data_IF_415272495123
#
_entry.id   IF_415272495123
#
_cell.length_a   1.000
_cell.length_b   1.000
_cell.length_c   1.000
_cell.angle_alpha   90.00
_cell.angle_beta   90.00
_cell.angle_gamma   90.00
#
_symmetry.space_group_name_H-M   'P 1'
#
loop_
_entity.id
_entity.type
_entity.pdbx_description
1 polymer ?
#
# COMPACT_ATOMS: atom_id res chain seq x y z
N UNK A 1 6.89 32.66 32.51
CA UNK A 1 7.07 33.91 31.75
C UNK A 1 6.47 33.45 30.37
N UNK A 2 4.86 33.84 29.95
CA UNK A 2 3.69 33.46 29.14
C UNK A 2 4.18 35.07 28.02
N UNK A 3 4.24 34.60 26.94
CA UNK A 3 3.62 35.81 25.75
C UNK A 3 3.96 35.20 24.57
N UNK A 4 2.85 35.16 23.68
CA UNK A 4 2.17 35.39 22.80
C UNK A 4 3.33 34.88 21.15
N UNK A 5 2.72 33.76 20.15
CA UNK A 5 2.28 34.51 19.17
C UNK A 5 0.93 33.23 18.76
N UNK A 6 -0.01 34.07 18.30
CA UNK A 6 -1.26 34.10 17.79
C UNK A 6 -1.18 34.98 16.55
N UNK A 7 -1.76 34.53 15.28
CA UNK A 7 -2.23 35.09 14.07
C UNK A 7 -1.06 34.87 12.87
N UNK A 8 -1.19 34.13 12.06
CA UNK A 8 -1.04 34.28 10.37
C UNK A 8 -2.30 33.29 9.64
N UNK A 9 -2.91 33.24 9.54
CA UNK A 9 -3.57 33.04 8.27
C UNK A 9 -4.89 33.44 8.10
N UNK A 10 -4.77 34.41 6.79
CA UNK A 10 -5.97 34.99 6.19
C UNK A 10 -5.07 35.94 4.87
N UNK A 11 -5.31 35.43 4.11
CA UNK A 11 -5.22 35.75 2.55
C UNK A 11 -5.12 35.27 1.63
N UNK A 12 -6.21 34.58 1.05
CA UNK A 12 -6.15 33.86 -0.58
C UNK A 12 -6.96 34.66 -1.39
N UNK A 13 -6.62 35.88 -1.87
CA UNK A 13 -7.31 36.47 -3.07
C UNK A 13 -7.87 35.83 -3.83
N UNK A 14 -9.02 35.82 -4.32
CA UNK A 14 -9.92 35.64 -5.44
C UNK A 14 -9.61 36.24 -6.78
N UNK A 15 -8.80 35.79 -7.53
CA UNK A 15 -9.07 36.34 -8.51
C UNK A 15 -10.09 36.25 -9.65
N UNK A 16 -11.00 37.38 -10.37
CA UNK A 16 -12.25 36.66 -10.94
C UNK A 16 -11.76 37.14 -12.41
N UNK A 17 -11.37 36.68 -13.60
CA UNK A 17 -11.33 36.91 -15.02
C UNK A 17 -13.02 37.21 -15.28
N UNK A 18 -13.36 37.88 -15.71
CA UNK A 18 -14.73 38.74 -16.47
C UNK A 18 -13.77 38.47 -18.16
N UNK A 19 -14.69 37.39 -19.13
CA UNK A 19 -14.36 37.65 -20.63
C UNK A 19 -15.70 38.42 -20.86
N UNK A 20 -16.08 39.20 -21.49
CA UNK A 20 -16.87 39.22 -22.27
C UNK A 20 -17.16 39.18 -23.74
N UNK A 21 -18.21 38.46 -24.17
CA UNK A 21 -17.78 38.36 -25.77
C UNK A 21 -18.80 39.87 -26.52
N UNK A 22 -17.70 40.23 -27.50
CA UNK A 22 -18.11 41.37 -28.58
C UNK A 22 -19.02 40.22 -29.31
N UNK A 23 -20.50 40.86 -29.80
CA UNK A 23 -20.97 40.65 -30.82
C UNK A 23 -20.71 41.57 -32.43
N UNK A 24 -20.78 40.49 -33.29
CA UNK A 24 -21.14 41.27 -34.27
C UNK A 24 -22.49 40.84 -35.20
N UNK A 25 -23.01 42.19 -35.10
CA UNK A 25 -24.38 41.54 -36.45
C UNK A 25 -24.17 41.44 -37.54
N UNK A 26 -25.33 40.73 -37.73
CA UNK A 26 -25.70 40.83 -39.62
C UNK A 26 -27.34 40.70 -39.55
N UNK A 27 -28.03 41.63 -39.98
CA UNK A 27 -29.19 42.12 -40.40
C UNK A 27 -29.59 41.47 -41.52
N UNK A 28 -30.88 40.59 -41.19
CA UNK A 28 -31.83 39.95 -42.49
C UNK A 28 -33.17 39.89 -42.18
N UNK A 29 -34.06 40.59 -42.50
CA UNK A 29 -36.07 40.51 -42.39
C UNK A 29 -36.02 39.62 -43.29
N UNK A 30 -37.00 39.03 -42.58
CA UNK A 30 -38.34 37.99 -42.82
C UNK A 30 -39.33 38.00 -42.31
N UNK A 31 -40.85 38.68 -42.25
CA UNK A 31 -42.50 38.70 -41.83
C UNK A 31 -42.16 37.19 -41.77
N UNK A 32 -42.75 36.55 -40.81
CA UNK A 32 -43.86 35.70 -40.19
C UNK A 32 -44.61 35.82 -38.90
N UNK A 33 -46.11 36.10 -39.05
CA UNK A 33 -47.09 36.04 -38.62
C UNK A 33 -47.08 34.78 -37.13
N UNK A 34 -47.49 35.32 -36.10
CA UNK A 34 -47.73 34.63 -34.95
C UNK A 34 -49.05 34.37 -34.48
N UNK A 35 -50.08 32.89 -34.44
CA UNK A 35 -51.18 32.86 -33.91
C UNK A 35 -50.94 33.59 -32.67
N UNK A 36 -51.86 33.83 -32.18
CA UNK A 36 -52.33 34.50 -30.14
C UNK A 36 -52.16 33.16 -29.63
N UNK A 37 -51.18 33.44 -28.18
CA UNK A 37 -50.81 32.18 -27.06
C UNK A 37 -52.40 31.91 -26.79
N UNK A 38 -52.63 31.51 -25.87
CA UNK A 38 -53.75 30.17 -25.32
C UNK A 38 -52.59 30.20 -24.00
N UNK A 39 -53.18 30.86 -22.97
CA UNK A 39 -52.69 30.92 -21.61
C UNK A 39 -53.53 30.11 -21.10
N UNK A 40 -53.15 28.85 -20.46
CA UNK A 40 -53.02 27.81 -19.63
C UNK A 40 -52.36 26.76 -19.74
N UNK A 41 -50.75 26.64 -19.16
CA UNK A 41 -50.23 25.44 -19.17
C UNK A 41 -49.83 25.64 -17.53
N UNK A 42 -50.10 24.96 -16.38
CA UNK A 42 -49.61 24.75 -14.91
C UNK A 42 -48.05 23.94 -15.83
N UNK A 43 -47.04 24.64 -15.42
CA UNK A 43 -45.47 24.12 -15.38
C UNK A 43 -45.49 23.00 -14.13
N UNK A 44 -46.21 22.17 -14.31
CA UNK A 44 -45.58 21.04 -13.07
C UNK A 44 -44.32 20.54 -13.50
N UNK A 45 -43.52 21.45 -12.51
CA UNK A 45 -41.97 21.51 -12.23
C UNK A 45 -41.56 20.45 -11.82
N UNK A 46 -42.19 18.80 -11.88
CA UNK A 46 -41.68 17.71 -10.99
C UNK A 46 -39.79 17.82 -11.45
N UNK A 47 -39.37 18.65 -9.86
CA UNK A 47 -37.99 18.16 -9.46
C UNK A 47 -37.34 17.20 -10.49
N UNK A 48 -36.61 16.92 -11.08
CA UNK A 48 -35.68 16.03 -10.96
C UNK A 48 -35.21 15.69 -9.88
N UNK A 49 -34.91 15.03 -9.33
CA UNK A 49 -34.04 14.78 -8.35
C UNK A 49 -33.06 14.34 -8.73
N UNK A 50 -32.19 15.17 -8.03
CA UNK A 50 -30.59 15.41 -8.17
C UNK A 50 -30.03 14.24 -7.72
N UNK A 51 -29.64 13.44 -9.37
CA UNK A 51 -28.76 12.06 -8.86
C UNK A 51 -27.66 12.50 -7.59
N UNK A 52 -27.05 11.61 -6.78
CA UNK A 52 -25.86 11.84 -5.69
C UNK A 52 -25.25 11.92 -6.87
N UNK A 53 -24.24 12.93 -6.73
CA UNK A 53 -22.99 13.21 -7.60
C UNK A 53 -21.81 11.33 -8.19
N UNK A 54 -21.74 10.40 -8.93
CA UNK A 54 -21.11 9.58 -8.31
C UNK A 54 -19.62 10.24 -7.55
N UNK A 55 -19.33 9.21 -6.59
CA UNK A 55 -17.99 9.41 -5.69
C UNK A 55 -16.97 9.23 -6.86
N UNK A 56 -15.98 10.15 -6.43
CA UNK A 56 -14.90 9.86 -7.67
C UNK A 56 -13.78 9.38 -6.94
N UNK A 57 -13.01 8.44 -7.43
CA UNK A 57 -11.99 8.21 -6.96
C UNK A 57 -10.85 9.41 -6.56
N UNK A 58 -10.37 9.90 -5.33
CA UNK A 58 -9.14 10.53 -5.34
C UNK A 58 -7.95 10.11 -4.42
N UNK A 59 -7.19 10.72 -4.79
CA UNK A 59 -5.77 9.88 -3.67
C UNK A 59 -5.07 11.50 -3.69
N UNK A 60 -5.14 11.95 -2.18
CA UNK A 60 -4.25 12.46 -1.77
C UNK A 60 -2.70 12.41 -0.93
N UNK A 61 -2.06 12.91 -0.95
CA UNK A 61 -0.44 12.93 0.20
C UNK A 61 -1.05 12.92 1.39
N UNK A 62 -0.07 12.09 2.13
CA UNK A 62 -0.79 11.68 3.70
C UNK A 62 0.40 11.50 4.34
N UNK A 63 1.36 12.67 5.17
CA UNK A 63 2.09 12.81 5.88
C UNK A 63 1.82 12.07 7.11
N UNK A 64 2.43 10.76 7.64
CA UNK A 64 2.26 10.05 9.08
C UNK A 64 3.57 10.62 10.10
N UNK A 65 3.73 10.65 11.17
CA UNK A 65 4.64 11.34 11.96
C UNK A 65 5.20 9.80 12.81
N UNK A 66 6.72 9.23 12.45
CA UNK A 66 6.49 8.18 13.88
C UNK A 66 7.91 9.25 14.75
N UNK A 67 7.70 9.75 15.83
CA UNK A 67 8.44 10.64 16.61
C UNK A 67 8.66 11.80 15.79
N UNK A 68 9.87 12.51 15.31
CA UNK A 68 10.95 13.29 14.42
C UNK A 68 10.71 12.83 12.72
N UNK A 69 10.60 11.63 12.61
CA UNK A 69 10.64 11.32 11.10
C UNK A 69 9.41 11.59 10.60
N UNK A 70 9.21 11.73 9.35
CA UNK A 70 8.30 11.78 8.50
C UNK A 70 7.80 10.48 7.52
N UNK A 71 6.92 10.04 7.84
CA UNK A 71 6.90 9.20 6.89
C UNK A 71 5.54 9.32 5.84
N UNK A 72 5.59 9.47 4.20
CA UNK A 72 5.27 9.41 3.29
C UNK A 72 4.62 8.27 2.91
N UNK A 73 2.83 8.41 2.25
CA UNK A 73 1.75 8.01 1.55
C UNK A 73 0.94 8.58 0.67
N UNK A 74 -0.17 7.78 0.32
CA UNK A 74 -0.90 8.26 -0.88
C UNK A 74 -2.14 7.23 0.13
N UNK A 75 -3.66 7.97 0.21
CA UNK A 75 -4.46 7.44 0.92
C UNK A 75 -5.20 7.83 -0.75
N UNK A 76 -6.30 6.85 -1.09
CA UNK A 76 -6.87 6.41 -1.78
C UNK A 76 -8.05 5.70 -1.65
N UNK A 77 -9.42 6.91 -1.65
CA UNK A 77 -11.20 6.93 -1.32
C UNK A 77 -11.98 7.71 -2.40
N UNK A 78 -13.17 6.97 -2.16
CA UNK A 78 -14.31 7.27 -2.91
C UNK A 78 -15.10 8.07 -1.70
N UNK A 79 -15.16 8.09 -0.45
CA UNK A 79 -15.81 8.15 0.48
C UNK A 79 -15.97 9.80 0.06
N UNK A 80 -17.49 10.21 0.40
CA UNK A 80 -17.84 11.91 0.15
C UNK A 80 -17.51 12.53 1.76
N UNK A 81 -17.51 13.62 1.39
CA UNK A 81 -17.22 14.57 2.79
C UNK A 81 -18.50 13.99 3.62
N UNK A 82 -17.81 14.00 5.19
CA UNK A 82 -18.92 13.24 5.99
C UNK A 82 -18.82 11.86 6.07
N UNK A 83 -18.66 10.94 5.35
CA UNK A 83 -18.75 9.57 5.52
C UNK A 83 -17.48 9.37 6.06
N UNK A 84 -17.66 8.21 6.59
CA UNK A 84 -16.49 7.19 7.33
C UNK A 84 -16.55 5.71 6.39
N UNK A 85 -15.78 5.10 6.24
CA UNK A 85 -15.73 4.00 5.64
C UNK A 85 -14.33 3.04 6.22
N UNK A 86 -14.41 1.99 5.76
CA UNK A 86 -13.45 0.89 6.28
C UNK A 86 -11.84 1.63 5.97
N UNK A 87 -11.10 1.18 6.37
CA UNK A 87 -9.75 1.69 5.91
C UNK A 87 -8.96 -0.30 5.34
N UNK A 88 -8.08 0.15 4.83
CA UNK A 88 -6.73 -0.80 4.95
C UNK A 88 -5.48 -0.24 4.48
N UNK A 89 -4.81 -0.45 5.38
CA UNK A 89 -3.15 -0.35 5.67
C UNK A 89 -2.42 -0.97 4.64
N UNK A 90 -1.67 -0.63 3.70
CA UNK A 90 -0.61 -1.48 2.59
C UNK A 90 0.45 -1.38 2.86
N UNK A 91 1.21 -2.24 3.32
CA UNK A 91 3.12 -2.10 3.60
C UNK A 91 3.41 -3.17 2.27
N UNK A 92 4.27 -2.41 1.96
CA UNK A 92 5.45 -2.69 0.66
C UNK A 92 6.43 -3.86 1.21
N UNK A 93 6.63 -4.48 0.46
CA UNK A 93 7.81 -5.29 0.37
C UNK A 93 9.14 -4.90 0.54
N UNK A 94 10.93 -6.00 1.38
CA UNK A 94 11.55 -5.14 1.38
C UNK A 94 12.39 -4.46 -0.07
N UNK A 95 12.77 -3.57 0.62
CA UNK A 95 13.51 -2.53 -0.45
C UNK A 95 12.63 -2.20 -1.59
N UNK A 96 11.44 -2.16 -1.49
CA UNK A 96 10.15 -1.35 -2.38
C UNK A 96 9.68 -0.18 -1.56
N UNK A 97 8.72 0.38 -2.18
CA UNK A 97 7.94 2.07 -1.77
C UNK A 97 6.25 1.65 -2.01
N UNK A 98 5.44 2.71 -1.35
CA UNK A 98 4.23 2.63 -1.74
C UNK A 98 4.21 2.59 -3.03
N UNK A 99 4.61 2.86 -4.17
CA UNK A 99 4.32 2.41 -5.77
C UNK A 99 3.90 1.13 -5.97
N UNK A 100 4.59 -0.24 -5.40
CA UNK A 100 4.39 -1.42 -5.16
C UNK A 100 2.92 -1.60 -4.90
N UNK A 101 2.55 -1.18 -3.91
CA UNK A 101 0.72 -1.21 -3.32
C UNK A 101 0.11 -0.64 -3.84
N UNK A 102 0.26 0.76 -5.09
CA UNK A 102 -0.57 1.88 -5.30
C UNK A 102 -1.97 0.64 -6.08
N UNK A 103 -1.78 0.07 -6.67
CA UNK A 103 -2.62 -0.74 -7.57
C UNK A 103 -3.70 -1.66 -6.30
N UNK A 104 -3.11 -2.25 -6.00
CA UNK A 104 -4.18 -2.75 -4.86
C UNK A 104 -5.15 -1.75 -4.40
N UNK A 105 -4.03 -0.24 -3.95
CA UNK A 105 -4.81 0.26 -3.08
C UNK A 105 -6.08 1.43 -3.59
N UNK A 106 -5.86 1.59 -5.04
CA UNK A 106 -6.72 1.92 -6.07
C UNK A 106 -8.04 0.89 -6.00
N UNK A 107 -7.51 -0.64 -6.13
CA UNK A 107 -8.70 -1.58 -7.01
C UNK A 107 -9.12 -1.48 -5.18
N UNK A 108 -8.96 -1.03 -3.88
CA UNK A 108 -10.10 -1.26 -2.52
C UNK A 108 -10.28 0.37 -2.86
N UNK A 109 -10.06 0.45 -2.91
CA UNK A 109 -11.07 2.65 -2.83
C UNK A 109 -11.76 2.46 -3.74
N UNK A 110 -11.68 1.81 -4.85
CA UNK A 110 -12.86 1.49 -6.01
C UNK A 110 -14.05 0.84 -5.47
N UNK A 111 -13.70 -0.15 -4.38
CA UNK A 111 -14.08 -1.28 -3.26
C UNK A 111 -15.27 -0.47 -2.22
N UNK A 112 -14.99 0.99 -2.11
CA UNK A 112 -15.28 1.71 -0.97
C UNK A 112 -14.38 1.66 0.40
N UNK A 113 -13.45 1.53 0.04
CA UNK A 113 -12.38 1.57 1.32
C UNK A 113 -11.71 2.79 0.86
N UNK A 114 -11.10 3.36 2.69
CA UNK A 114 -9.93 4.09 2.70
C UNK A 114 -8.66 3.23 2.61
N UNK A 115 -7.86 3.48 1.09
CA UNK A 115 -6.63 2.71 1.02
C UNK A 115 -5.72 3.41 1.69
N UNK A 116 -4.92 3.35 2.57
CA UNK A 116 -3.05 3.76 2.80
C UNK A 116 -2.49 3.26 2.65
N UNK A 117 -1.39 3.29 1.18
CA UNK A 117 0.09 2.75 0.96
C UNK A 117 0.93 4.01 1.22
N UNK A 118 1.96 3.60 1.90
CA UNK A 118 3.38 4.08 2.38
C UNK A 118 4.80 3.80 2.26
N UNK A 119 5.67 4.50 2.52
CA UNK A 119 6.85 4.44 2.79
C UNK A 119 7.42 4.44 3.92
N UNK A 120 8.15 2.72 4.03
CA UNK A 120 8.84 2.85 5.29
C UNK A 120 9.43 3.87 5.50
N UNK A 121 10.36 3.82 6.77
CA UNK A 121 11.44 5.29 6.44
C UNK A 121 12.67 4.24 6.12
N UNK A 122 13.46 4.79 5.84
CA UNK A 122 14.42 3.75 4.85
C UNK A 122 14.03 2.46 4.06
N UNK A 123 12.87 2.29 3.98
CA UNK A 123 12.30 0.79 3.26
C UNK A 123 13.02 0.69 2.13
N UNK A 124 13.41 2.01 1.39
CA UNK A 124 13.54 1.14 -0.01
C UNK A 124 14.55 2.67 -0.71
N UNK A 125 15.37 2.58 -1.93
CA UNK A 125 15.83 3.08 -2.51
C UNK A 125 14.95 4.60 -2.94
N UNK A 126 13.62 4.40 -3.22
CA UNK A 126 12.33 4.96 -4.07
C UNK A 126 11.84 5.70 -2.71
N UNK A 127 11.78 5.18 -1.59
CA UNK A 127 11.46 5.85 -0.20
C UNK A 127 10.86 7.82 -0.46
N UNK A 128 10.45 7.88 0.02
CA UNK A 128 9.99 9.60 -0.28
C UNK A 128 9.90 9.99 1.94
N UNK A 129 9.60 8.83 2.51
CA UNK A 129 9.69 8.70 4.04
C UNK A 129 11.29 9.26 4.35
N UNK A 130 11.49 10.07 5.23
CA UNK A 130 13.06 10.48 6.56
C UNK A 130 13.81 8.74 6.51
N UNK A 131 14.91 9.12 6.67
CA UNK A 131 15.82 8.15 7.03
C UNK A 131 16.86 7.41 5.87
N UNK A 132 17.32 6.92 5.62
CA UNK A 132 18.44 6.20 5.07
C UNK A 132 18.13 4.51 5.21
N UNK A 133 18.25 3.67 3.99
CA UNK A 133 18.47 2.48 4.06
C UNK A 133 19.21 1.61 5.21
N UNK A 134 20.32 2.75 5.36
CA UNK A 134 21.48 2.03 5.94
C UNK A 134 20.78 1.88 7.34
N UNK A 135 20.00 2.80 7.95
CA UNK A 135 19.87 2.57 9.50
C UNK A 135 18.44 1.52 9.74
N UNK A 136 17.56 0.99 8.42
CA UNK A 136 16.06 0.23 8.08
C UNK A 136 16.57 -0.73 8.64
N UNK A 137 15.94 -1.39 9.96
CA UNK A 137 15.29 -2.60 10.56
C UNK A 137 13.75 -2.74 10.64
N UNK A 138 13.52 -4.27 10.64
CA UNK A 138 12.44 -4.33 10.81
C UNK A 138 11.39 -4.08 12.04
N UNK A 139 12.04 -3.79 13.10
CA UNK A 139 11.40 -2.79 14.14
C UNK A 139 11.48 -1.40 14.52
N UNK A 140 12.03 -1.04 13.28
CA UNK A 140 12.13 0.04 12.98
C UNK A 140 11.17 0.11 11.85
N UNK A 141 10.45 -0.46 11.19
CA UNK A 141 9.39 -0.70 10.04
C UNK A 141 8.45 -0.91 10.79
N UNK A 142 8.02 -1.59 11.71
CA UNK A 142 7.31 -2.32 13.03
C UNK A 142 6.37 -0.35 14.17
N UNK A 143 7.77 0.56 14.06
CA UNK A 143 7.29 1.59 14.63
C UNK A 143 6.52 2.36 13.96
N UNK A 144 7.28 2.28 12.68
CA UNK A 144 6.47 3.34 11.35
C UNK A 144 5.03 2.89 11.60
N UNK A 145 4.85 1.74 10.97
CA UNK A 145 3.56 1.03 10.81
C UNK A 145 2.40 1.20 12.10
N UNK A 146 2.91 1.87 13.09
CA UNK A 146 2.22 1.83 14.35
C UNK A 146 1.72 3.39 14.50
N UNK A 147 2.93 4.10 13.98
CA UNK A 147 2.46 5.20 13.73
C UNK A 147 1.74 5.75 12.90
N UNK A 148 1.68 5.18 11.89
CA UNK A 148 0.82 5.29 10.50
C UNK A 148 -0.38 4.76 10.89
N UNK A 149 -0.83 3.55 12.29
CA UNK A 149 -2.26 3.36 12.16
C UNK A 149 -2.82 3.82 12.89
N UNK A 150 -1.78 4.54 14.02
CA UNK A 150 -2.38 5.84 15.10
C UNK A 150 -2.97 6.73 14.15
N UNK A 151 -2.52 7.32 12.98
CA UNK A 151 -2.88 7.79 12.06
C UNK A 151 -3.66 7.52 11.19
N UNK A 152 -4.10 7.13 10.75
CA UNK A 152 -4.98 6.78 10.43
C UNK A 152 -6.16 6.15 10.53
N UNK A 153 -6.23 5.84 11.46
CA UNK A 153 -7.61 5.58 13.00
C UNK A 153 -8.27 7.10 13.08
N UNK A 154 -6.89 8.03 12.75
CA UNK A 154 -8.21 9.53 13.65
C UNK A 154 -8.37 10.27 12.37
N UNK A 155 -8.15 9.78 10.89
CA UNK A 155 -9.07 10.32 10.10
C UNK A 155 -10.51 10.57 10.21
N UNK A 156 -11.22 11.44 9.75
CA UNK A 156 -12.60 11.61 10.00
C UNK A 156 -13.05 11.01 8.93
N UNK A 157 -12.61 10.46 7.48
CA UNK A 157 -12.96 9.57 6.62
C UNK A 157 -13.30 8.11 7.14
N UNK A 158 -12.38 7.86 8.08
CA UNK A 158 -12.41 6.55 8.68
C UNK A 158 -12.85 6.24 9.75
N UNK A 159 -13.77 4.93 9.51
CA UNK A 159 -13.98 3.82 10.96
C UNK A 159 -13.07 3.37 11.79
N UNK A 160 -12.69 4.28 12.92
CA UNK A 160 -11.84 3.67 13.63
C UNK A 160 -11.25 2.47 14.38
N UNK A 161 -12.48 1.77 14.35
CA UNK A 161 -12.70 0.17 14.65
C UNK A 161 -12.79 -1.20 13.22
N UNK A 162 -12.93 -0.20 12.39
CA UNK A 162 -12.46 -1.12 10.69
C UNK A 162 -11.44 -0.61 10.08
N UNK A 163 -10.32 -1.05 10.64
CA UNK A 163 -8.94 -0.58 9.82
C UNK A 163 -8.20 -2.28 9.65
N UNK A 164 -7.77 -2.45 8.67
CA UNK A 164 -7.20 -3.50 8.10
C UNK A 164 -5.67 -3.49 7.88
N UNK A 165 -4.97 -4.48 8.19
CA UNK A 165 -3.79 -4.34 7.68
C UNK A 165 -3.43 -5.39 6.58
N UNK A 166 -2.94 -5.20 5.47
CA UNK A 166 -2.55 -5.85 4.38
C UNK A 166 -0.88 -5.74 3.86
N UNK A 167 -0.31 -6.55 4.43
CA UNK A 167 1.69 -6.80 4.22
C UNK A 167 1.81 -7.69 3.10
N UNK A 168 2.83 -7.43 2.21
CA UNK A 168 3.49 -8.13 1.18
C UNK A 168 4.94 -8.41 1.77
N UNK A 169 5.41 -10.04 1.64
CA UNK A 169 6.65 -10.04 1.92
C UNK A 169 6.74 -9.84 3.35
N UNK A 170 8.17 -8.84 3.96
CA UNK A 170 8.72 -8.03 4.71
C UNK A 170 7.64 -7.57 5.64
N UNK A 171 6.87 -6.42 4.57
CA UNK A 171 5.36 -5.44 4.99
C UNK A 171 4.57 -6.37 5.15
N UNK A 172 4.39 -8.09 5.12
CA UNK A 172 3.57 -8.91 5.94
C UNK A 172 3.78 -9.54 7.19
N UNK A 173 5.27 -9.60 7.17
CA UNK A 173 5.54 -9.90 8.54
C UNK A 173 5.85 -8.94 9.14
N UNK A 174 5.69 -7.88 9.02
CA UNK A 174 6.03 -6.29 10.09
C UNK A 174 4.59 -6.24 10.45
N UNK A 175 3.07 -6.38 9.26
CA UNK A 175 2.10 -6.16 9.41
C UNK A 175 1.45 -7.25 10.59
N UNK A 176 1.80 -8.35 10.49
CA UNK A 176 1.83 -9.53 11.33
C UNK A 176 2.12 -9.13 13.10
N UNK A 177 3.54 -8.79 13.08
CA UNK A 177 4.14 -8.41 14.49
C UNK A 177 3.15 -7.32 14.96
N UNK A 178 2.42 -6.05 14.04
CA UNK A 178 2.00 -5.24 14.86
C UNK A 178 0.32 -5.46 15.10
N UNK A 179 0.09 -6.25 14.15
CA UNK A 179 -1.04 -7.04 14.87
C UNK A 179 -1.40 -7.43 16.30
N UNK A 180 -0.31 -8.26 16.32
CA UNK A 180 -0.14 -8.97 17.76
C UNK A 180 0.43 -8.03 18.65
N UNK A 181 0.79 -6.57 18.41
CA UNK A 181 1.00 -5.71 19.47
C UNK A 181 -0.05 -4.72 19.76
N UNK A 182 -1.08 -4.73 18.73
CA UNK A 182 -1.93 -3.92 18.63
C UNK A 182 -2.90 -4.50 18.33
N UNK A 183 -3.33 -5.59 18.87
CA UNK A 183 -5.08 -6.38 18.72
C UNK A 183 -6.35 -5.26 18.72
N UNK A 184 -6.63 -4.80 19.54
CA UNK A 184 -7.71 -4.16 19.38
C UNK A 184 -7.74 -2.58 18.51
N UNK A 185 -6.38 -2.41 17.80
CA UNK A 185 -6.52 -1.56 16.64
C UNK A 185 -6.96 -2.17 15.51
N UNK A 186 -6.63 -3.08 14.66
CA UNK A 186 -6.55 -3.94 14.04
C UNK A 186 -7.95 -4.78 14.19
N UNK A 187 -8.85 -4.70 12.60
CA UNK A 187 -10.06 -5.30 12.49
C UNK A 187 -9.61 -6.87 11.95
N UNK A 188 -8.47 -6.89 11.26
CA UNK A 188 -8.39 -8.06 10.27
C UNK A 188 -7.17 -7.58 9.62
N UNK A 189 -6.22 -9.11 9.48
CA UNK A 189 -5.28 -9.21 8.43
C UNK A 189 -5.19 -10.07 7.75
N UNK A 190 -4.74 -9.30 6.46
CA UNK A 190 -4.68 -9.91 5.01
C UNK A 190 -2.72 -9.91 4.63
N UNK A 191 -2.57 -10.95 4.83
CA UNK A 191 -0.91 -11.55 4.48
C UNK A 191 -0.43 -11.69 2.53
N UNK A 192 0.17 -11.42 1.96
CA UNK A 192 0.47 -11.67 1.09
C UNK A 192 1.98 -12.26 0.72
N UNK A 193 2.05 -13.65 0.48
CA UNK A 193 3.70 -14.27 1.00
C UNK A 193 4.22 -13.73 1.90
N UNK A 194 4.13 -13.01 3.19
CA UNK A 194 4.69 -12.88 4.36
C UNK A 194 6.08 -13.52 4.66
N UNK A 195 6.79 -13.06 4.77
CA UNK A 195 8.76 -13.43 4.75
C UNK A 195 8.78 -13.75 6.20
N UNK A 196 7.86 -14.89 6.46
CA UNK A 196 8.22 -15.11 8.16
C UNK A 196 9.94 -16.13 8.14
N UNK A 197 10.55 -16.36 7.13
CA UNK A 197 11.90 -16.61 7.01
C UNK A 197 12.69 -15.54 6.67
N UNK A 198 12.63 -14.42 6.95
CA UNK A 198 13.23 -13.79 6.72
C UNK A 198 14.89 -13.94 7.81
N UNK A 199 14.65 -14.59 8.95
CA UNK A 199 15.64 -14.81 9.70
C UNK A 199 16.78 -15.31 8.79
N UNK A 200 16.44 -16.37 8.67
CA UNK A 200 16.92 -17.55 7.94
C UNK A 200 17.22 -16.97 5.97
N UNK A 201 16.89 -16.06 5.82
CA UNK A 201 17.55 -15.62 4.52
C UNK A 201 18.28 -14.61 5.17
N UNK A 202 18.44 -13.92 5.90
CA UNK A 202 19.68 -12.95 6.51
C UNK A 202 20.94 -13.65 6.71
N UNK A 203 20.64 -14.59 7.43
CA UNK A 203 21.91 -15.54 7.97
C UNK A 203 22.49 -16.16 6.54
N UNK A 204 21.58 -16.93 5.38
CA UNK A 204 22.20 -17.27 4.45
C UNK A 204 22.76 -16.14 3.78
N UNK A 205 22.62 -14.97 3.54
CA UNK A 205 22.88 -13.74 2.65
C UNK A 205 24.26 -13.38 3.56
N UNK A 206 24.27 -13.29 5.23
CA UNK A 206 25.22 -12.87 5.70
C UNK A 206 26.73 -13.86 5.66
N UNK A 207 26.51 -14.92 5.72
CA UNK A 207 27.27 -16.43 5.20
C UNK A 207 27.87 -16.41 4.01
N UNK A 208 26.78 -16.11 3.13
CA UNK A 208 27.33 -15.67 1.64
C UNK A 208 28.49 -14.39 1.49
N UNK A 209 28.31 -13.61 2.23
CA UNK A 209 29.00 -11.96 2.48
C UNK A 209 30.54 -12.13 3.37
N UNK A 210 30.09 -12.77 4.11
CA UNK A 210 31.68 -13.54 4.88
C UNK A 210 32.55 -14.59 4.36
N UNK A 211 32.07 -14.82 3.55
CA UNK A 211 32.08 -16.45 2.68
C UNK A 211 33.58 -15.87 1.65
N UNK A 212 33.20 -14.16 1.23
CA UNK A 212 33.99 -13.49 0.59
C UNK A 212 34.67 -12.57 0.74
N UNK A 213 34.70 -12.16 2.21
CA UNK A 213 35.40 -11.53 2.42
C UNK A 213 36.76 -12.00 3.29
N UNK A 214 36.97 -13.32 3.10
CA UNK A 214 38.35 -14.09 3.35
C UNK A 214 39.24 -14.02 2.39
N UNK A 215 39.70 -13.37 1.84
CA UNK A 215 41.18 -13.02 0.68
C UNK A 215 41.03 -14.29 -0.23
N UNK A 216 40.90 -13.14 -1.61
CA UNK A 216 41.51 -13.68 -2.87
C UNK A 216 40.92 -12.20 -4.10
N UNK A 217 41.32 -11.38 -4.29
CA UNK A 217 41.21 -10.83 -5.83
C UNK A 217 41.67 -12.05 -7.12
N UNK A 218 40.90 -12.85 -7.02
CA UNK A 218 41.06 -14.02 -7.59
C UNK A 218 39.68 -14.11 -8.48
N UNK A 219 40.21 -13.68 -10.17
CA UNK A 219 39.29 -13.89 -10.99
C UNK A 219 38.52 -15.29 -11.42
N UNK A 220 37.89 -15.20 -10.51
CA UNK A 220 36.75 -17.23 -10.49
C UNK A 220 35.65 -16.62 -12.04
N UNK A 221 36.46 -16.85 -12.94
CA UNK A 221 35.23 -16.86 -14.31
C UNK A 221 35.18 -18.85 -14.06
N UNK A 222 34.46 -19.01 -12.98
CA UNK A 222 33.77 -20.39 -13.12
C UNK A 222 32.49 -20.73 -13.44
N UNK A 223 32.26 -21.35 -14.67
CA UNK A 223 30.77 -21.81 -15.21
C UNK A 223 29.60 -22.25 -13.98
N UNK A 224 29.40 -20.89 -14.12
CA UNK A 224 27.59 -20.96 -13.23
C UNK A 224 26.60 -20.12 -14.38
N UNK A 225 27.27 -20.69 -15.94
CA UNK A 225 26.47 -20.43 -17.22
C UNK A 225 25.46 -20.66 -17.63
N UNK A 226 25.07 -22.63 -16.63
CA UNK A 226 23.55 -23.17 -17.34
C UNK A 226 22.38 -22.83 -16.51
N UNK A 227 22.39 -22.07 -15.51
CA UNK A 227 21.22 -20.78 -15.08
C UNK A 227 21.47 -19.48 -15.41
N UNK A 228 20.79 -19.13 -16.32
CA UNK A 228 20.48 -17.78 -16.81
C UNK A 228 20.29 -16.56 -16.37
N UNK A 229 20.58 -16.35 -15.54
CA UNK A 229 20.60 -15.00 -14.69
C UNK A 229 21.74 -14.53 -14.30
N UNK A 230 22.12 -12.91 -14.65
CA UNK A 230 23.33 -12.39 -13.99
C UNK A 230 23.06 -11.98 -12.46
N UNK A 231 23.92 -12.88 -11.81
CA UNK A 231 23.41 -12.74 -9.96
C UNK A 231 24.34 -11.01 -10.07
N UNK A 232 24.76 -10.70 -11.09
CA UNK A 232 25.51 -9.57 -10.71
C UNK A 232 24.75 -8.18 -10.28
N UNK A 233 23.42 -8.34 -11.08
CA UNK A 233 21.64 -7.15 -10.71
C UNK A 233 21.21 -7.62 -9.56
N UNK A 234 21.47 -8.84 -8.89
CA UNK A 234 20.73 -9.33 -7.91
C UNK A 234 21.50 -9.00 -6.51
N UNK A 235 23.27 -8.49 -6.61
CA UNK A 235 23.56 -8.25 -5.59
C UNK A 235 22.88 -6.62 -4.89
N UNK A 236 22.98 -6.18 -5.86
CA UNK A 236 22.36 -4.38 -5.69
C UNK A 236 20.67 -4.69 -4.88
N UNK A 237 20.15 -5.36 -5.86
CA UNK A 237 18.79 -5.85 -5.38
C UNK A 237 18.78 -6.34 -3.67
N UNK A 238 19.18 -6.93 -3.04
CA UNK A 238 19.19 -7.58 -2.06
C UNK A 238 20.42 -6.82 -1.16
N UNK A 239 20.66 -5.37 -1.13
CA UNK A 239 21.91 -4.59 -0.07
C UNK A 239 21.34 -5.02 1.16
N UNK A 240 21.11 -5.65 1.96
CA UNK A 240 21.16 -6.02 3.12
C UNK A 240 21.86 -4.96 4.15
N UNK A 241 21.70 -3.65 4.68
CA UNK A 241 22.89 -3.58 5.82
C UNK A 241 23.22 -4.15 6.90
N UNK A 242 24.23 -3.86 7.71
CA UNK A 242 24.51 -5.19 8.54
C UNK A 242 23.93 -4.70 9.98
N UNK A 243 23.01 -3.69 9.81
CA UNK A 243 22.14 -2.98 11.34
C UNK A 243 20.76 -4.25 10.73
N UNK A 244 20.23 -4.03 9.62
CA UNK A 244 19.33 -5.17 9.29
C UNK A 244 19.53 -6.38 9.69
N UNK A 245 20.82 -7.07 8.70
CA UNK A 245 21.13 -8.32 9.50
C UNK A 245 21.40 -8.75 10.72
N UNK A 246 21.67 -7.67 11.72
CA UNK A 246 22.12 -7.92 13.01
C UNK A 246 21.23 -8.02 13.67
N UNK A 247 20.03 -7.18 13.08
CA UNK A 247 18.64 -6.91 13.99
C UNK A 247 17.65 -8.34 13.58
N UNK A 248 17.65 -9.29 12.64
CA UNK A 248 17.10 -9.99 12.57
C UNK A 248 17.84 -12.13 12.55
N UNK A 249 18.96 -11.92 12.64
CA UNK A 249 19.73 -12.95 12.89
C UNK A 249 19.23 -14.12 13.55
N UNK A 250 18.96 -13.45 14.07
CA UNK A 250 18.53 -14.42 15.75
C UNK A 250 17.45 -14.17 15.76
N UNK A 251 16.85 -13.46 15.56
CA UNK A 251 14.77 -13.11 15.67
C UNK A 251 14.32 -15.17 15.07
N UNK A 252 13.55 -15.10 16.28
CA UNK A 252 12.40 -15.94 16.00
C UNK A 252 10.83 -15.70 15.74
N UNK A 253 10.53 -15.41 14.66
CA UNK A 253 9.08 -14.48 14.40
C UNK A 253 8.22 -15.51 14.82
N UNK A 254 8.28 -16.80 14.76
CA UNK A 254 7.45 -17.85 15.44
C UNK A 254 7.09 -17.55 16.71
N UNK A 255 8.09 -17.26 17.56
CA UNK A 255 7.10 -16.73 19.03
C UNK A 255 6.92 -15.14 19.14
N UNK A 256 6.52 -14.96 18.21
CA UNK A 256 5.91 -13.32 17.97
C UNK A 256 4.68 -13.45 17.60
N UNK A 257 4.36 -14.22 16.69
CA UNK A 257 3.21 -14.21 15.77
C UNK A 257 2.12 -15.34 16.34
N UNK A 258 0.59 -15.11 15.71
CA UNK A 258 -0.24 -16.36 15.78
C UNK A 258 -1.02 -16.72 17.25
N UNK A 259 -0.89 -15.25 17.97
CA UNK A 259 -1.95 -14.71 19.08
C UNK A 259 -2.86 -13.64 18.40
N UNK A 260 -2.65 -13.34 17.73
CA UNK A 260 -3.84 -12.21 16.98
C UNK A 260 -5.09 -12.57 17.22
N UNK A 261 -6.31 -12.31 17.53
CA UNK A 261 -7.35 -12.88 18.02
C UNK A 261 -8.61 -12.50 16.88
N UNK A 262 -8.42 -11.34 15.68
CA UNK A 262 -9.07 -11.48 14.80
C UNK A 262 -8.99 -12.39 13.51
N UNK A 263 -9.56 -12.25 12.35
CA UNK A 263 -9.59 -12.93 11.18
C UNK A 263 -8.21 -12.58 10.31
N UNK A 264 -7.63 -13.80 10.05
CA UNK A 264 -6.30 -13.68 9.45
C UNK A 264 -6.50 -13.98 7.61
N UNK A 265 -6.24 -13.70 6.70
CA UNK A 265 -6.26 -14.42 5.42
C UNK A 265 -4.27 -14.51 4.90
N UNK A 266 -4.51 -15.43 4.27
CA UNK A 266 -3.02 -15.86 3.66
C UNK A 266 -2.91 -15.79 2.50
N UNK A 267 -2.75 -15.25 1.81
CA UNK A 267 -2.47 -15.61 -0.23
C UNK A 267 -0.95 -15.71 0.02
N UNK A 268 -0.52 -17.31 -0.77
CA UNK A 268 0.79 -17.16 -0.94
C UNK A 268 0.77 -18.38 -2.53
N UNK A 269 2.03 -17.60 -3.38
CA UNK A 269 1.78 -18.38 -4.79
C UNK A 269 2.36 -19.77 -4.55
N UNK A 270 2.29 -21.06 -5.51
CA UNK A 270 2.58 -22.36 -4.86
C UNK A 270 3.87 -22.52 -5.53
N UNK A 271 4.46 -21.61 -6.68
CA UNK A 271 5.78 -21.59 -6.84
C UNK A 271 6.57 -20.41 -5.71
N UNK A 272 6.46 -20.26 -5.07
CA UNK A 272 7.38 -19.11 -4.78
C UNK A 272 8.51 -19.48 -3.91
N UNK A 273 9.72 -19.29 -4.83
CA UNK A 273 11.24 -19.77 -4.33
C UNK A 273 11.76 -19.01 -3.33
N UNK A 274 11.41 -17.94 -3.09
CA UNK A 274 12.09 -16.56 -2.31
C UNK A 274 11.38 -17.37 -0.92
N UNK A 275 10.06 -17.23 -0.64
CA UNK A 275 9.38 -17.45 0.85
C UNK A 275 8.56 -18.76 0.28
N UNK A 276 9.33 -19.94 0.60
CA UNK A 276 8.31 -21.25 0.55
C UNK A 276 6.81 -21.08 1.50
N UNK A 277 5.94 -21.41 0.38
CA UNK A 277 4.56 -21.73 0.91
C UNK A 277 4.36 -22.52 2.31
N UNK A 278 5.57 -23.25 2.90
CA UNK A 278 5.41 -23.98 4.02
C UNK A 278 5.19 -23.34 5.28
N UNK A 279 6.28 -22.13 5.02
CA UNK A 279 5.91 -20.61 6.07
C UNK A 279 4.58 -20.24 6.64
N UNK A 280 3.33 -20.19 5.38
CA UNK A 280 2.21 -19.44 5.25
C UNK A 280 1.10 -21.04 6.29
N UNK A 281 1.30 -22.35 5.33
CA UNK A 281 1.71 -22.95 6.24
C UNK A 281 1.23 -23.23 7.30
N UNK A 282 2.87 -23.17 8.25
CA UNK A 282 2.84 -23.13 9.48
C UNK A 282 2.41 -21.85 9.94
N UNK A 283 2.04 -20.98 9.46
CA UNK A 283 1.39 -19.64 10.43
C UNK A 283 -0.22 -19.91 10.39
N UNK A 284 -0.84 -20.41 9.54
CA UNK A 284 -2.06 -20.54 9.52
C UNK A 284 -2.67 -21.19 10.88
N UNK A 285 -1.42 -22.62 10.92
CA UNK A 285 -1.77 -23.37 12.14
C UNK A 285 -1.61 -22.54 13.38
N UNK A 286 -0.78 -21.31 13.60
CA UNK A 286 -0.75 -20.99 15.00
C UNK A 286 -1.87 -20.10 15.20
N UNK A 287 -2.60 -18.91 13.91
CA UNK A 287 -3.86 -18.34 14.48
C UNK A 287 -5.01 -18.84 14.72
N UNK A 288 -5.90 -18.39 15.83
CA UNK A 288 -6.98 -19.17 16.22
C UNK A 288 -8.21 -18.71 15.24
N UNK A 289 -8.17 -17.90 14.02
CA UNK A 289 -8.83 -17.83 13.02
C UNK A 289 -8.12 -17.27 11.52
N UNK A 290 -7.51 -18.50 11.39
CA UNK A 290 -6.97 -17.87 9.60
C UNK A 290 -7.11 -19.00 8.69
N UNK A 291 -7.23 -18.47 7.41
CA UNK A 291 -7.40 -19.31 6.34
C UNK A 291 -6.27 -18.68 5.38
N UNK A 292 -5.77 -19.73 4.62
CA UNK A 292 -4.24 -20.06 3.62
C UNK A 292 -5.21 -20.62 2.17
N UNK A 293 -4.96 -18.88 1.05
CA UNK A 293 -5.28 -19.55 -0.31
C UNK A 293 -3.80 -19.35 -1.12
N UNK A 294 -3.51 -20.81 -1.33
CA UNK A 294 -2.37 -20.83 -2.27
C UNK A 294 -3.37 -20.37 -3.66
N UNK A 295 -2.12 -19.67 -4.09
CA UNK A 295 -2.40 -19.39 -5.76
C UNK A 295 -1.17 -20.26 -6.72
N UNK A 296 -1.93 -20.88 -7.24
CA UNK A 296 -1.48 -21.73 -8.39
C UNK A 296 -1.01 -21.18 -9.40
N UNK A 297 0.48 -21.63 -9.54
CA UNK A 297 1.88 -21.51 -10.61
C UNK A 297 2.21 -19.83 -10.30
N UNK A 298 1.66 -18.92 -9.57
CA UNK A 298 2.30 -17.72 -8.53
C UNK A 298 3.21 -18.38 -8.02
N UNK A 299 4.72 -17.09 -8.59
CA UNK A 299 5.82 -17.06 -7.65
C UNK A 299 5.83 -15.59 -6.43
N UNK A 300 6.48 -15.78 -6.08
CA UNK A 300 6.89 -14.48 -4.84
C UNK A 300 6.49 -13.24 -5.75
N UNK A 301 5.18 -12.36 -5.51
CA UNK A 301 4.82 -11.29 -5.57
C UNK A 301 3.73 -12.08 -7.01
N UNK A 302 2.40 -11.48 -6.77
CA UNK A 302 1.62 -11.60 -7.78
C UNK A 302 1.18 -10.91 -8.68
N UNK A 303 1.65 -9.54 -8.83
CA UNK A 303 1.81 -8.97 -10.59
C UNK A 303 3.18 -8.02 -10.52
N UNK A 304 4.02 -8.64 -11.58
CA UNK A 304 5.08 -8.17 -11.62
C UNK A 304 5.50 -6.48 -12.17
N UNK A 305 3.90 -6.07 -12.22
CA UNK A 305 3.91 -4.52 -12.89
C UNK A 305 4.26 -4.02 -11.40
N UNK A 306 3.83 -4.86 -9.88
CA UNK A 306 3.93 -3.79 -9.18
C UNK A 306 5.12 -3.98 -8.53
N UNK A 307 5.81 -4.80 -8.74
CA UNK A 307 7.09 -5.06 -8.05
C UNK A 307 8.89 -4.31 -9.00
N UNK A 308 8.49 -3.52 -10.13
CA UNK A 308 9.15 -2.97 -11.33
C UNK A 308 10.27 -3.61 -11.56
N UNK A 309 10.96 -3.02 -11.66
CA UNK A 309 12.30 -3.99 -12.14
C UNK A 309 12.22 -5.51 -12.14
N UNK A 310 11.68 -5.76 -10.10
CA UNK A 310 12.22 -6.47 -9.97
C UNK A 310 11.10 -7.81 -10.25
N UNK A 311 10.54 -7.24 -10.85
CA UNK A 311 9.14 -8.37 -11.51
C UNK A 311 9.29 -8.75 -12.56
N UNK A 312 10.34 -8.47 -13.02
CA UNK A 312 11.16 -9.23 -14.53
C UNK A 312 11.94 -10.20 -14.45
N UNK A 313 12.90 -9.90 -12.67
CA UNK A 313 13.37 -11.08 -12.55
C UNK A 313 12.82 -12.06 -11.60
N UNK A 314 11.32 -12.26 -11.17
CA UNK A 314 10.68 -13.08 -10.04
C UNK A 314 10.10 -14.08 -10.97
N UNK A 315 9.86 -14.06 -12.46
CA UNK A 315 9.99 -14.97 -13.19
C UNK A 315 8.45 -14.85 -13.65
N UNK A 316 7.29 -13.87 -14.11
CA UNK A 316 6.27 -13.96 -14.50
C UNK A 316 5.64 -12.56 -15.16
N UNK A 317 4.81 -12.66 -16.78
CA UNK A 317 4.37 -11.70 -16.76
C UNK A 317 2.72 -11.73 -16.70
N UNK A 318 2.88 -13.11 -15.86
CA UNK A 318 1.02 -13.66 -15.16
C UNK A 318 0.71 -12.69 -14.63
N UNK A 319 -0.17 -11.92 -14.19
CA UNK A 319 -1.22 -11.22 -13.49
C UNK A 319 -2.14 -11.94 -12.79
N UNK A 320 -1.79 -12.28 -11.65
CA UNK A 320 -2.55 -12.75 -10.50
C UNK A 320 -3.93 -12.05 -9.96
N UNK A 321 -3.34 -10.77 -9.95
CA UNK A 321 -4.71 -9.71 -9.41
C UNK A 321 -5.93 -9.93 -9.48
N UNK A 322 -6.65 -10.50 -10.53
CA UNK A 322 -7.55 -11.40 -10.77
C UNK A 322 -8.07 -12.69 -10.34
N UNK A 323 -7.45 -13.28 -9.38
CA UNK A 323 -7.43 -14.16 -8.84
C UNK A 323 -7.40 -13.53 -7.02
N UNK A 324 -6.50 -13.02 -7.28
CA UNK A 324 -5.96 -12.18 -5.62
C UNK A 324 -7.23 -11.51 -4.85
N UNK A 325 -7.77 -10.31 -5.85
CA UNK A 325 -8.36 -9.43 -5.26
C UNK A 325 -9.81 -9.56 -5.31
N UNK A 326 -10.23 -10.61 -5.83
CA UNK A 326 -11.80 -11.52 -4.94
C UNK A 326 -12.01 -11.82 -3.54
N UNK A 327 -10.54 -12.84 -3.64
CA UNK A 327 -10.27 -13.33 -2.52
C UNK A 327 -10.20 -12.25 -1.11
N UNK A 328 -9.31 -10.64 -1.51
CA UNK A 328 -9.28 -10.16 -0.41
C UNK A 328 -10.66 -8.88 -0.43
N UNK A 329 -11.47 -8.85 -1.55
CA UNK A 329 -12.68 -8.71 -1.47
C UNK A 329 -13.83 -9.23 -0.30
N UNK A 330 -13.91 -10.75 -0.72
CA UNK A 330 -14.85 -11.49 0.49
C UNK A 330 -14.14 -11.16 1.68
N UNK A 331 -12.81 -11.05 2.12
CA UNK A 331 -12.29 -11.22 3.31
C UNK A 331 -13.29 -9.72 4.06
N UNK A 332 -12.96 -9.04 3.10
CA UNK A 332 -13.55 -7.50 3.52
C UNK A 332 -14.58 -7.50 3.73
N UNK A 333 -15.76 -8.25 3.03
CA UNK A 333 -17.07 -8.31 3.29
C UNK A 333 -17.66 -7.26 2.01
N UNK A 334 -16.67 -7.42 0.62
CA UNK A 334 -16.69 -6.64 -0.22
C UNK A 334 -17.47 -7.00 -1.82
#
# INVERSE_FOLDING_TARGET
MQRKFRHLWQAALAVALTVAPMATGCSGDEDSILPPADDDAASDTTAIPEQPAEAVLDSTELWCMNGNQRIYGLLYTKARPGERVPAVILSHSYSLSHAAMRGYARSLAEKGMAAYCFDFCGGGSESQSDVSTDSMTVFTEVNDLKAVLATVRGLDVVHPDSVYLLGSSLGGMVSALVAEDEPDQVAGLILFYPAFNMADLVRQFGDLMNGWGGGMGGSWGGSWGDMGGSWGDMGGMFSMSQVFIDALKDYDVWQHIGTFPRPVTILHGSKDWLVPVSNSKKAVGLYPDATLHVIEGANHGFNAANLGSMGSMMGGAADYDSIVMPIVYDFLGR
#
